data_IF_598286975445
#
_entry.id   IF_598286975445
#
_cell.length_a   1.000
_cell.length_b   1.000
_cell.length_c   1.000
_cell.angle_alpha   90.00
_cell.angle_beta   90.00
_cell.angle_gamma   90.00
#
_symmetry.space_group_name_H-M   'P 1'
#
loop_
_entity.id
_entity.type
_entity.pdbx_description
1 polymer ?
#
# COMPACT_ATOMS: atom_id res chain seq x y z
N UNK A 1 1.73 7.27 -5.52
CA UNK A 1 2.98 7.80 -4.45
C UNK A 1 1.71 8.10 -3.73
N UNK A 2 1.49 8.64 -2.61
CA UNK A 2 0.95 9.37 -1.37
C UNK A 2 1.75 10.60 -1.64
N UNK A 3 1.35 11.83 -1.41
CA UNK A 3 1.40 13.18 -1.52
C UNK A 3 2.53 13.65 -0.59
N UNK A 4 2.96 14.86 -0.98
CA UNK A 4 3.93 15.22 0.86
C UNK A 4 3.58 15.82 1.69
N UNK A 5 3.57 15.09 3.07
CA UNK A 5 3.29 15.55 3.84
C UNK A 5 2.52 17.15 4.67
N UNK A 6 3.13 17.79 3.90
CA UNK A 6 3.05 18.90 3.97
C UNK A 6 1.95 19.74 2.88
N UNK A 7 1.21 18.55 1.94
CA UNK A 7 0.62 18.66 1.04
C UNK A 7 -0.39 17.83 0.41
N UNK A 8 -1.36 17.00 1.68
CA UNK A 8 -2.10 15.74 1.49
C UNK A 8 -3.34 15.89 0.84
N UNK A 9 -3.76 17.27 0.98
CA UNK A 9 -5.45 17.34 0.15
C UNK A 9 -5.39 18.03 -1.11
N UNK A 10 -5.28 17.74 -2.30
CA UNK A 10 -5.67 17.97 -3.77
C UNK A 10 -6.44 19.34 -3.81
N UNK A 11 -6.16 20.75 -4.14
CA UNK A 11 -6.75 21.64 -4.02
C UNK A 11 -7.54 23.35 -3.37
N UNK A 12 -6.75 22.92 -1.89
CA UNK A 12 -6.57 23.61 -0.67
C UNK A 12 -5.57 24.96 -0.74
N UNK A 13 -6.19 26.17 -0.40
CA UNK A 13 -5.43 27.34 -0.75
C UNK A 13 -4.54 27.40 0.32
N UNK A 14 -4.67 26.59 1.06
CA UNK A 14 -3.99 26.93 2.34
C UNK A 14 -2.96 25.82 2.41
N UNK A 15 -1.50 26.83 2.21
CA UNK A 15 -0.19 26.50 1.67
C UNK A 15 0.28 25.46 3.00
N UNK A 16 0.62 27.26 3.84
CA UNK A 16 1.29 26.86 4.98
C UNK A 16 0.48 26.18 6.38
N UNK A 17 -0.92 26.44 6.81
CA UNK A 17 -1.71 26.32 7.79
C UNK A 17 -2.40 24.63 7.58
N UNK A 18 -2.09 24.09 6.10
CA UNK A 18 -2.88 23.08 6.07
C UNK A 18 -2.46 21.29 6.89
N UNK A 19 -1.18 21.26 6.63
CA UNK A 19 -0.40 20.08 7.79
C UNK A 19 -1.29 20.76 9.14
N UNK A 20 -1.25 21.47 10.13
CA UNK A 20 -1.96 21.26 11.01
C UNK A 20 -3.21 21.11 11.14
N UNK A 21 -4.20 21.28 10.18
CA UNK A 21 -5.99 20.91 10.17
C UNK A 21 -5.40 19.21 9.73
N UNK A 22 -4.48 18.65 8.86
CA UNK A 22 -3.95 17.36 8.66
C UNK A 22 -3.92 16.87 9.51
N UNK A 23 -2.87 16.53 10.47
CA UNK A 23 -2.19 16.63 11.61
C UNK A 23 -4.15 16.33 12.93
N UNK A 24 -4.24 17.44 12.94
CA UNK A 24 -5.78 17.47 14.14
C UNK A 24 -6.72 16.50 13.41
N UNK A 25 -7.13 16.22 12.14
CA UNK A 25 -7.50 15.36 11.63
C UNK A 25 -7.68 13.85 12.05
N UNK A 26 -6.95 13.25 12.60
CA UNK A 26 -6.53 11.97 13.32
C UNK A 26 -6.42 12.28 15.19
N UNK A 27 -7.10 13.12 16.04
CA UNK A 27 -6.92 13.28 17.35
C UNK A 27 -6.42 12.37 18.03
N UNK A 28 -6.27 11.01 17.79
CA UNK A 28 -5.90 10.11 18.53
C UNK A 28 -4.40 9.96 18.09
N UNK A 29 -4.01 10.00 16.83
CA UNK A 29 -2.30 9.83 16.65
C UNK A 29 -1.54 11.37 17.53
N UNK A 30 -2.78 12.64 16.93
CA UNK A 30 -1.92 13.78 17.49
C UNK A 30 -2.14 13.70 18.98
N UNK A 31 -3.01 13.19 19.91
CA UNK A 31 -2.52 13.30 21.47
C UNK A 31 -1.94 12.29 22.03
N UNK A 32 -1.60 11.38 21.14
CA UNK A 32 -0.50 9.77 21.41
C UNK A 32 0.87 10.59 21.45
N UNK A 33 1.44 11.29 20.16
CA UNK A 33 2.25 12.35 20.17
C UNK A 33 2.34 13.51 21.37
N UNK A 34 1.38 13.80 21.38
CA UNK A 34 1.21 15.15 22.77
C UNK A 34 1.50 14.75 24.30
N UNK A 35 0.55 12.93 23.99
CA UNK A 35 1.14 12.74 25.75
C UNK A 35 2.62 12.38 26.18
N UNK A 36 3.51 11.67 24.78
CA UNK A 36 4.44 11.71 24.70
C UNK A 36 5.51 13.05 25.14
N UNK A 37 5.03 13.67 24.32
CA UNK A 37 5.76 14.58 24.70
C UNK A 37 5.52 15.46 25.95
N UNK A 38 4.48 15.69 26.41
CA UNK A 38 4.09 16.28 27.55
C UNK A 38 5.16 15.98 28.68
N UNK A 39 5.07 13.98 29.04
CA UNK A 39 5.83 13.34 29.69
C UNK A 39 7.41 13.47 29.65
N UNK A 40 7.66 14.11 28.64
CA UNK A 40 9.28 14.33 28.62
C UNK A 40 9.77 15.57 29.69
N UNK A 41 8.58 16.14 30.50
CA UNK A 41 8.89 17.55 30.93
C UNK A 41 8.94 17.00 32.49
N UNK A 42 7.90 16.02 33.20
CA UNK A 42 8.46 15.93 34.30
C UNK A 42 9.23 15.06 34.77
N UNK A 43 9.72 13.72 33.63
CA UNK A 43 10.86 12.97 33.91
C UNK A 43 11.75 13.83 34.09
N UNK A 44 12.62 15.68 33.41
CA UNK A 44 13.60 16.01 32.99
C UNK A 44 13.57 17.34 34.07
N UNK A 45 12.09 17.32 34.59
CA UNK A 45 12.29 18.63 35.79
C UNK A 45 12.16 17.83 37.44
N UNK A 46 11.07 16.80 37.49
CA UNK A 46 10.95 16.59 38.94
C UNK A 46 12.02 15.94 39.65
N UNK A 47 12.76 16.37 40.21
CA UNK A 47 14.23 16.11 41.09
C UNK A 47 14.11 14.60 41.19
N UNK A 48 13.23 14.16 41.64
CA UNK A 48 13.31 12.61 42.73
C UNK A 48 13.30 11.85 41.05
N UNK A 49 12.54 12.20 39.96
CA UNK A 49 12.55 11.08 39.26
C UNK A 49 13.90 11.59 38.14
N UNK A 50 14.26 12.58 38.01
CA UNK A 50 15.36 12.77 36.86
C UNK A 50 16.66 12.29 37.89
N UNK A 51 17.35 12.45 38.86
CA UNK A 51 18.26 12.18 39.94
C UNK A 51 18.11 10.89 40.31
N UNK A 52 17.42 10.09 40.66
CA UNK A 52 17.17 9.21 41.49
C UNK A 52 17.13 8.03 40.85
N UNK A 53 16.21 8.04 39.67
CA UNK A 53 15.99 6.58 38.54
C UNK A 53 16.93 6.76 37.96
N UNK A 54 16.56 8.11 36.98
CA UNK A 54 17.27 8.49 35.39
C UNK A 54 18.73 8.57 36.00
N UNK A 55 18.88 9.30 36.97
CA UNK A 55 20.78 10.20 37.00
C UNK A 55 21.16 10.77 36.13
N UNK A 56 19.86 11.40 35.69
CA UNK A 56 20.32 12.51 34.96
C UNK A 56 20.69 13.91 35.67
N UNK A 57 21.36 14.85 34.68
CA UNK A 57 20.94 16.53 35.14
C UNK A 57 19.95 17.50 34.06
N UNK A 58 19.49 17.97 34.37
CA UNK A 58 18.29 19.12 33.34
C UNK A 58 18.85 19.71 32.30
N UNK A 59 18.59 19.86 31.67
CA UNK A 59 19.02 20.01 30.22
C UNK A 59 18.64 21.39 29.56
N UNK A 60 19.60 22.33 29.81
CA UNK A 60 19.60 23.78 29.79
C UNK A 60 19.85 24.45 28.22
N UNK A 61 20.87 24.67 27.70
CA UNK A 61 20.97 25.31 26.14
C UNK A 61 20.69 23.52 25.25
N UNK A 62 21.05 22.29 25.71
CA UNK A 62 21.18 21.39 24.68
C UNK A 62 19.39 21.20 24.15
N UNK A 63 18.45 21.79 24.57
CA UNK A 63 17.70 22.36 23.29
C UNK A 63 17.51 22.94 22.50
N UNK A 64 18.11 23.59 21.92
CA UNK A 64 18.65 24.03 20.82
C UNK A 64 19.84 23.14 20.02
N UNK A 65 19.98 21.99 20.41
CA UNK A 65 20.33 20.81 19.79
C UNK A 65 19.87 20.06 19.03
N UNK A 66 18.58 19.64 20.13
CA UNK A 66 17.02 18.83 19.89
C UNK A 66 16.41 19.38 18.77
N UNK A 67 16.43 20.83 18.56
CA UNK A 67 15.45 21.39 17.69
C UNK A 67 16.20 21.24 16.42
N UNK A 68 17.65 21.64 16.62
CA UNK A 68 18.08 21.39 15.31
C UNK A 68 18.06 20.19 14.29
N UNK A 69 18.43 19.42 15.13
CA UNK A 69 18.33 17.60 15.00
C UNK A 69 16.55 17.14 14.69
N UNK A 70 15.64 17.86 15.14
CA UNK A 70 14.39 18.05 14.66
C UNK A 70 14.39 18.39 13.05
N UNK A 71 14.28 19.51 12.75
CA UNK A 71 14.50 20.39 11.53
C UNK A 71 15.30 19.58 10.25
N UNK A 72 16.55 19.11 11.02
CA UNK A 72 17.22 18.16 10.28
C UNK A 72 16.66 16.62 9.98
N UNK A 73 15.93 15.35 10.85
CA UNK A 73 15.12 14.89 10.77
C UNK A 73 14.07 15.17 9.77
N UNK A 74 13.29 16.18 9.40
CA UNK A 74 12.08 16.67 8.83
C UNK A 74 12.79 16.79 7.37
N UNK A 75 13.85 17.71 7.59
CA UNK A 75 14.56 18.19 6.15
C UNK A 75 14.74 16.77 5.43
N UNK A 76 15.20 15.83 6.33
CA UNK A 76 15.87 14.32 5.46
C UNK A 76 14.78 13.63 4.88
N UNK A 77 13.56 13.44 5.74
CA UNK A 77 12.35 12.51 5.84
C UNK A 77 11.58 13.35 4.07
N UNK A 78 11.70 14.87 4.34
CA UNK A 78 11.16 14.99 2.89
C UNK A 78 11.93 15.19 1.71
N UNK A 79 13.22 14.83 1.77
CA UNK A 79 14.11 15.39 0.81
C UNK A 79 14.08 13.77 0.32
N UNK A 80 14.39 12.63 1.23
CA UNK A 80 13.98 11.08 0.92
C UNK A 80 12.81 10.84 0.26
N UNK A 81 11.44 11.35 0.88
CA UNK A 81 10.36 11.27 -0.14
C UNK A 81 10.65 11.54 -1.61
N UNK A 82 11.28 12.69 -1.52
CA UNK A 82 11.32 13.85 -3.00
C UNK A 82 12.48 13.06 -3.99
N UNK A 83 13.25 12.29 -3.28
CA UNK A 83 14.38 11.74 -4.43
C UNK A 83 13.48 9.92 -4.76
N UNK A 84 12.78 9.67 -3.98
CA UNK A 84 11.89 9.09 -4.20
C UNK A 84 11.01 8.58 -5.61
N UNK A 85 10.54 10.03 -5.13
CA UNK A 85 9.47 10.23 -6.50
C UNK A 85 10.32 10.75 -7.84
N UNK A 86 11.80 11.45 -7.79
CA UNK A 86 11.97 11.61 -8.74
C UNK A 86 12.33 9.86 -9.40
N UNK A 87 13.02 9.06 -8.40
CA UNK A 87 13.25 7.55 -9.14
C UNK A 87 12.25 7.14 -9.62
N UNK A 88 11.05 6.93 -9.16
CA UNK A 88 9.95 6.38 -9.34
C UNK A 88 9.13 7.01 -10.79
N UNK A 89 9.56 8.58 -10.80
CA UNK A 89 9.02 9.01 -12.19
C UNK A 89 9.67 8.54 -13.12
N UNK A 90 10.90 8.61 -13.03
CA UNK A 90 12.09 8.73 -14.29
C UNK A 90 11.64 7.08 -14.69
N UNK A 91 11.59 5.83 -13.39
CA UNK A 91 10.89 4.12 -13.80
C UNK A 91 9.91 4.29 -14.65
N UNK A 92 8.60 5.55 -14.20
CA UNK A 92 7.91 5.28 -14.75
C UNK A 92 7.47 5.47 -16.14
N UNK A 93 8.06 6.56 -16.73
CA UNK A 93 8.58 6.86 -18.27
C UNK A 93 9.67 6.09 -18.68
N UNK A 94 10.22 5.41 -17.82
CA UNK A 94 11.36 4.07 -18.71
C UNK A 94 10.24 2.94 -18.86
N UNK A 95 9.13 2.34 -17.80
CA UNK A 95 8.47 1.11 -18.12
C UNK A 95 7.38 1.38 -19.13
N UNK A 96 6.64 2.93 -19.61
CA UNK A 96 5.78 2.94 -20.31
C UNK A 96 6.67 3.34 -21.61
N UNK A 97 7.63 4.01 -21.83
CA UNK A 97 8.48 3.45 -23.04
C UNK A 97 9.14 2.17 -23.33
N UNK A 98 9.07 1.01 -22.63
CA UNK A 98 9.39 0.44 -22.53
C UNK A 98 7.93 -0.77 -22.86
N UNK A 99 7.11 -0.28 -23.54
CA UNK A 99 5.43 -0.71 -23.39
C UNK A 99 4.77 -2.13 -22.30
N UNK A 100 6.12 -2.01 -21.11
CA UNK A 100 6.03 -2.78 -20.23
C UNK A 100 4.36 -2.93 -19.27
N UNK A 101 3.87 -1.62 -18.92
CA UNK A 101 2.62 -1.08 -18.42
C UNK A 101 1.32 -1.54 -18.82
N UNK A 102 1.57 -1.31 -20.22
CA UNK A 102 0.22 -2.34 -20.62
C UNK A 102 0.37 -3.76 -21.02
N UNK A 103 1.52 -4.33 -21.07
CA UNK A 103 1.88 -5.73 -20.58
C UNK A 103 1.16 -6.42 -19.14
N UNK A 104 1.76 -5.92 -18.51
CA UNK A 104 1.07 -6.24 -17.27
C UNK A 104 -0.30 -5.75 -16.87
N UNK A 105 -1.04 -4.73 -17.62
CA UNK A 105 -2.77 -4.74 -17.42
C UNK A 105 -3.01 -5.78 -17.59
N UNK A 106 -2.71 -6.05 -19.17
CA UNK A 106 -3.39 -6.74 -20.06
C UNK A 106 -3.07 -9.18 -19.26
N UNK A 107 -1.71 -8.99 -18.71
CA UNK A 107 -1.37 -10.31 -17.84
C UNK A 107 -2.37 -10.37 -17.20
N UNK A 108 -2.55 -9.38 -15.99
CA UNK A 108 -3.31 -9.44 -14.57
C UNK A 108 -4.71 -9.51 -15.00
N UNK A 109 -5.23 -9.13 -15.95
CA UNK A 109 -6.83 -9.33 -16.14
C UNK A 109 -6.76 -10.48 -16.92
N UNK A 110 -6.15 -11.17 -17.52
CA UNK A 110 -6.62 -12.40 -17.82
C UNK A 110 -6.14 -13.45 -17.04
N UNK A 111 -5.06 -12.92 -16.00
CA UNK A 111 -5.38 -14.25 -14.41
C UNK A 111 -6.49 -13.92 -13.64
N UNK A 112 -7.01 -13.11 -13.23
CA UNK A 112 -8.33 -12.78 -12.79
C UNK A 112 -8.96 -13.53 -13.71
N UNK A 113 -9.50 -13.31 -15.09
CA UNK A 113 -10.85 -13.90 -15.42
C UNK A 113 -10.63 -15.47 -15.84
N UNK A 114 -9.35 -15.88 -15.88
CA UNK A 114 -9.05 -17.42 -15.69
C UNK A 114 -9.22 -17.69 -14.35
N UNK A 115 -9.09 -16.87 -13.44
CA UNK A 115 -9.31 -17.40 -11.99
C UNK A 115 -11.10 -17.07 -11.47
N UNK A 116 -11.73 -16.73 -12.46
CA UNK A 116 -13.64 -16.45 -12.31
C UNK A 116 -13.78 -17.20 -12.69
N UNK A 117 -13.31 -18.01 -13.90
CA UNK A 117 -14.46 -18.60 -14.43
C UNK A 117 -13.64 -20.36 -14.65
N UNK A 118 -13.78 -20.67 -13.53
CA UNK A 118 -13.55 -22.31 -13.20
C UNK A 118 -14.75 -22.86 -13.75
N UNK A 119 -15.48 -22.43 -13.67
CA UNK A 119 -17.15 -23.51 -13.19
C UNK A 119 -17.52 -23.68 -15.14
N UNK A 120 -16.71 -22.29 -15.89
CA UNK A 120 -16.75 -22.65 -17.45
C UNK A 120 -16.21 -23.22 -17.93
N UNK A 121 -15.41 -23.45 -17.28
CA UNK A 121 -13.61 -24.39 -18.08
C UNK A 121 -14.58 -25.99 -17.81
N UNK A 122 -14.80 -26.38 -16.88
CA UNK A 122 -15.90 -27.73 -16.58
C UNK A 122 -16.73 -27.68 -17.02
N UNK A 123 -17.96 -26.69 -17.43
CA UNK A 123 -18.91 -26.69 -18.06
C UNK A 123 -18.62 -27.60 -19.83
N UNK A 124 -17.66 -26.35 -20.20
CA UNK A 124 -17.19 -26.95 -21.34
C UNK A 124 -16.63 -28.05 -21.63
N UNK A 125 -15.71 -28.57 -20.78
CA UNK A 125 -15.53 -30.13 -20.25
C UNK A 125 -16.47 -31.24 -20.30
N UNK A 126 -17.73 -31.10 -19.64
CA UNK A 126 -18.81 -31.29 -19.58
C UNK A 126 -19.74 -31.62 -20.98
N UNK A 127 -19.67 -30.83 -21.14
CA UNK A 127 -20.29 -30.43 -22.73
C UNK A 127 -19.96 -31.61 -24.11
N UNK A 128 -18.10 -31.49 -23.77
CA UNK A 128 -17.21 -31.98 -24.71
C UNK A 128 -17.26 -33.41 -24.52
N UNK A 129 -17.43 -34.24 -23.09
CA UNK A 129 -17.54 -35.41 -22.76
C UNK A 129 -19.19 -35.82 -23.37
N UNK A 130 -20.09 -35.23 -23.14
CA UNK A 130 -21.59 -35.61 -23.56
C UNK A 130 -21.93 -35.85 -24.93
N UNK A 131 -21.26 -34.57 -25.83
CA UNK A 131 -21.65 -34.99 -27.21
C UNK A 131 -20.73 -36.56 -28.01
N UNK A 132 -19.26 -36.44 -27.28
CA UNK A 132 -18.73 -37.54 -27.04
C UNK A 132 -19.38 -39.21 -26.89
N UNK A 133 -20.04 -39.49 -25.82
CA UNK A 133 -20.57 -39.79 -25.61
C UNK A 133 -22.10 -40.40 -26.24
N UNK A 134 -22.63 -39.29 -27.05
CA UNK A 134 -23.98 -39.83 -27.67
C UNK A 134 -23.48 -39.94 -29.44
N UNK A 135 -22.49 -39.69 -29.26
CA UNK A 135 -21.76 -40.29 -30.82
C UNK A 135 -21.74 -42.07 -31.17
N UNK A 136 -20.92 -42.14 -29.32
CA UNK A 136 -20.61 -43.58 -29.50
C UNK A 136 -21.63 -44.47 -29.14
N UNK A 137 -22.82 -44.28 -28.46
CA UNK A 137 -24.28 -44.54 -28.15
C UNK A 137 -25.36 -44.59 -29.31
N UNK A 138 -24.87 -43.91 -30.52
CA UNK A 138 -25.68 -44.16 -31.89
C UNK A 138 -24.79 -44.90 -32.59
N UNK A 139 -23.16 -44.98 -32.48
CA UNK A 139 -22.51 -46.13 -33.84
C UNK A 139 -22.49 -47.55 -32.93
N UNK A 140 -22.65 -47.71 -31.56
CA UNK A 140 -23.49 -48.89 -30.75
C UNK A 140 -24.64 -49.12 -31.48
N UNK A 141 -25.71 -48.47 -31.44
CA UNK A 141 -26.71 -48.78 -31.86
C UNK A 141 -27.12 -49.23 -33.38
N UNK A 142 -26.20 -48.63 -34.18
CA UNK A 142 -26.48 -48.96 -35.41
C UNK A 142 -25.88 -50.47 -35.64
N UNK A 143 -24.49 -50.84 -34.67
CA UNK A 143 -23.96 -52.29 -34.73
C UNK A 143 -24.99 -53.30 -34.30
N UNK A 144 -25.87 -52.62 -33.39
CA UNK A 144 -26.74 -53.88 -32.50
C UNK A 144 -27.81 -54.07 -33.83
N UNK A 145 -28.57 -52.93 -34.60
CA UNK A 145 -29.56 -52.68 -35.91
C UNK A 145 -28.96 -53.94 -36.53
N UNK A 146 -27.34 -54.02 -37.18
CA UNK A 146 -26.81 -54.79 -38.24
C UNK A 146 -26.54 -56.58 -37.54
N UNK A 147 -26.94 -56.82 -36.43
CA UNK A 147 -26.39 -57.95 -35.64
C UNK A 147 -27.70 -58.86 -35.02
N UNK A 148 -28.97 -57.67 -35.90
CA UNK A 148 -30.12 -58.41 -35.16
C UNK A 148 -30.96 -58.67 -36.89
N UNK A 149 -30.34 -58.80 -37.95
CA UNK A 149 -31.16 -59.09 -39.08
C UNK A 149 -30.01 -60.63 -39.44
#
# INVERSE_FOLDING_TARGET
MRRSFFRMQPKSKKYFTQWIHDVWRNQFLFWAIMAGFITVFPVLYIPVINHVVFKHTGISWEWAIVLIEAILFFAGIETWKWGKRIFFRRRAAKLEAAGVSGLQHNMFSKFLTMSENPSQERAVEQGLAGAGQQQQDVEMQGQRIEQAQ
#
